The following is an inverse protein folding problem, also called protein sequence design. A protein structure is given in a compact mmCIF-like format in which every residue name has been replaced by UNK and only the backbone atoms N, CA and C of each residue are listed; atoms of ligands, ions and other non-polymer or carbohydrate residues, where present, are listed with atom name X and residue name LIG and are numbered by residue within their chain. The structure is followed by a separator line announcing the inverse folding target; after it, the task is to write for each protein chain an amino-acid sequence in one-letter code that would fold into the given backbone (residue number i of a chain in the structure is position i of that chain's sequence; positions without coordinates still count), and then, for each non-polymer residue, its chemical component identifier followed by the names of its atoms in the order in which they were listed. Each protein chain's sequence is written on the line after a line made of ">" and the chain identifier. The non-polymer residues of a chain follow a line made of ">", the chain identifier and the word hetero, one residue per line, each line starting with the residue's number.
data_IF_763540350652
#
_entry.id   IF_763540350652
#
_cell.length_a   1.000
_cell.length_b   1.000
_cell.length_c   1.000
_cell.angle_alpha   90.00
_cell.angle_beta   90.00
_cell.angle_gamma   90.00
#
_symmetry.space_group_name_H-M   'P 1'
#
loop_
_entity.id
_entity.type
_entity.pdbx_description
1 polymer ?
#
# COMPACT_ATOMS: atom_id res chain seq x y z
N UNK A 1 -10.50 -13.93 -11.37
CA UNK A 1 -8.97 -13.95 -10.23
C UNK A 1 -8.71 -12.31 -10.08
N UNK A 2 -8.00 -12.21 -8.19
CA UNK A 2 -8.49 -11.28 -7.85
C UNK A 2 -6.63 -10.81 -7.50
N UNK A 3 -5.95 -9.24 -7.88
CA UNK A 3 -5.27 -9.24 -7.57
C UNK A 3 -4.81 -8.67 -6.27
N UNK A 4 -3.85 -8.85 -5.27
CA UNK A 4 -3.51 -8.45 -4.35
C UNK A 4 -2.07 -7.86 -4.35
N UNK A 5 -2.06 -6.84 -3.75
CA UNK A 5 -0.87 -5.61 -3.79
C UNK A 5 -0.20 -5.56 -2.23
N UNK A 6 0.41 -5.25 -1.57
CA UNK A 6 0.92 -5.07 -0.60
C UNK A 6 2.40 -4.26 -0.52
N UNK A 7 2.22 -2.79 -0.18
CA UNK A 7 2.91 -1.99 0.35
C UNK A 7 4.02 -1.44 1.22
N UNK A 8 5.20 -1.54 0.68
CA UNK A 8 6.19 -1.76 1.85
C UNK A 8 6.54 -2.72 2.17
N UNK A 9 7.45 -3.11 3.09
CA UNK A 9 8.28 -4.51 3.14
C UNK A 9 7.67 -5.24 4.15
N UNK A 10 6.50 -4.50 5.56
CA UNK A 10 5.95 -4.90 6.55
C UNK A 10 4.57 -5.62 5.60
N UNK A 11 3.82 -4.31 4.98
CA UNK A 11 2.43 -4.90 4.31
C UNK A 11 2.71 -6.10 3.31
N UNK A 12 4.07 -5.83 2.15
CA UNK A 12 4.34 -7.34 1.62
C UNK A 12 4.34 -8.50 2.22
N UNK A 13 5.19 -8.59 3.42
CA UNK A 13 5.45 -10.03 4.38
C UNK A 13 3.88 -10.33 4.55
N UNK A 14 2.84 -9.45 5.26
CA UNK A 14 1.44 -9.56 5.48
C UNK A 14 1.28 -10.35 4.37
N UNK A 15 1.14 -9.91 3.00
CA UNK A 15 0.38 -10.82 1.61
C UNK A 15 0.89 -12.24 0.98
N UNK A 16 2.17 -12.41 1.88
CA UNK A 16 3.18 -13.44 1.24
C UNK A 16 1.82 -14.95 1.30
N UNK A 17 1.18 -14.44 2.18
CA UNK A 17 -0.02 -16.12 3.23
C UNK A 17 -0.69 -16.08 1.71
N UNK A 18 -0.97 -15.25 0.41
CA UNK A 18 -1.50 -15.56 -0.70
C UNK A 18 -0.88 -16.17 -1.90
N UNK A 19 0.05 -16.13 -1.76
CA UNK A 19 1.21 -16.77 -2.74
C UNK A 19 0.77 -18.32 -3.19
N UNK A 20 0.69 -19.08 -1.84
CA UNK A 20 0.05 -20.64 -1.79
C UNK A 20 -0.48 -20.61 -2.74
N UNK A 21 -2.14 -19.89 -2.78
CA UNK A 21 -3.45 -20.31 -3.99
C UNK A 21 -3.03 -19.10 -4.99
N UNK A 22 -2.31 -19.76 -6.17
CA UNK A 22 -1.68 -18.94 -7.25
C UNK A 22 -3.29 -19.02 -8.24
N UNK A 23 -3.61 -19.83 -8.58
CA UNK A 23 -4.85 -20.05 -9.25
C UNK A 23 -5.72 -18.83 -8.53
N UNK A 24 -6.05 -18.24 -7.25
CA UNK A 24 -7.32 -17.63 -7.33
C UNK A 24 -6.78 -16.16 -6.85
N UNK A 25 -5.08 -15.57 -7.04
CA UNK A 25 -4.80 -14.87 -6.66
C UNK A 25 -3.47 -14.00 -7.54
N UNK A 26 -3.10 -12.91 -8.10
CA UNK A 26 -1.93 -12.47 -8.18
C UNK A 26 -1.31 -11.64 -7.73
N UNK A 27 -0.38 -11.89 -6.45
CA UNK A 27 0.44 -11.32 -5.58
C UNK A 27 1.31 -10.52 -6.01
N UNK A 28 1.48 -8.86 -5.37
CA UNK A 28 2.23 -7.75 -6.33
C UNK A 28 3.07 -7.42 -5.06
N UNK A 29 4.35 -7.36 -4.66
CA UNK A 29 4.78 -6.80 -3.46
C UNK A 29 6.19 -5.62 -4.11
N UNK A 30 5.57 -4.88 -3.17
CA UNK A 30 6.84 -3.64 -3.10
C UNK A 30 7.02 -3.20 -1.90
N UNK A 31 8.70 -2.87 -1.63
CA UNK A 31 9.31 -2.51 -0.68
C UNK A 31 11.08 -2.15 -0.96
N UNK A 32 11.28 -2.01 -0.14
CA UNK A 32 12.93 -1.81 -0.36
C UNK A 32 13.61 -2.91 -0.16
N UNK A 33 13.02 -4.07 0.40
CA UNK A 33 14.43 -5.00 0.05
C UNK A 33 13.87 -6.31 -1.13
N UNK A 34 13.48 -5.88 -1.89
CA UNK A 34 12.92 -6.57 -2.74
C UNK A 34 13.32 -5.90 -4.19
N UNK A 35 13.02 -7.17 -5.13
CA UNK A 35 14.27 -6.95 -6.39
C UNK A 35 12.91 -6.74 -7.46
N UNK A 36 13.62 -6.09 -8.45
CA UNK A 36 12.17 -5.63 -9.78
C UNK A 36 12.30 -7.26 -10.12
N UNK A 37 10.89 -7.81 -10.34
CA UNK A 37 10.82 -9.15 -11.19
C UNK A 37 9.17 -8.82 -11.79
N UNK A 38 9.06 -9.63 -11.89
CA UNK A 38 7.18 -9.37 -12.77
C UNK A 38 6.18 -9.04 -11.38
N UNK A 39 6.22 -9.84 -10.19
CA UNK A 39 5.47 -9.47 -9.53
C UNK A 39 6.35 -8.97 -8.17
N UNK A 40 7.45 -8.34 -8.31
CA UNK A 40 8.28 -7.45 -7.24
C UNK A 40 8.61 -6.31 -7.65
N UNK A 41 9.07 -5.12 -7.06
CA UNK A 41 9.08 -4.20 -7.04
C UNK A 41 9.88 -3.50 -5.71
N UNK A 42 11.08 -2.95 -6.44
CA UNK A 42 11.95 -2.04 -5.18
C UNK A 42 11.81 -1.02 -5.19
N UNK A 43 11.12 -0.75 -3.74
CA UNK A 43 11.00 1.06 -3.46
C UNK A 43 11.77 1.84 -2.86
N UNK A 44 12.47 2.79 -3.61
CA UNK A 44 13.73 3.65 -2.74
C UNK A 44 13.22 3.90 -1.31
N UNK A 45 13.67 3.91 -0.34
CA UNK A 45 13.84 4.52 1.11
C UNK A 45 14.80 6.16 1.30
N UNK A 46 13.71 6.83 1.91
CA UNK A 46 14.13 8.55 1.76
C UNK A 46 13.89 8.54 3.35
N UNK A 47 14.19 9.67 3.80
CA UNK A 47 14.23 9.77 5.44
C UNK A 47 13.41 11.11 5.31
N UNK A 48 12.81 11.89 4.57
CA UNK A 48 11.77 12.62 4.45
C UNK A 48 10.26 12.35 3.33
N UNK A 49 9.49 12.90 4.35
CA UNK A 49 8.02 12.18 3.50
C UNK A 49 7.92 12.82 2.18
N UNK A 50 7.92 14.37 1.86
CA UNK A 50 8.36 14.96 0.38
C UNK A 50 9.01 14.44 -0.14
N UNK A 51 10.50 13.71 0.28
CA UNK A 51 11.04 12.90 -0.96
C UNK A 51 10.33 11.64 -1.84
N UNK A 52 9.23 11.36 -0.82
CA UNK A 52 8.53 10.01 -1.50
C UNK A 52 7.69 10.62 -2.20
N UNK A 53 6.63 11.64 -2.18
CA UNK A 53 5.72 12.48 -3.26
C UNK A 53 6.75 12.82 -4.52
N UNK A 54 7.76 13.47 -4.32
CA UNK A 54 8.46 13.78 -5.32
C UNK A 54 8.84 12.76 -6.46
N UNK A 55 9.08 11.31 -6.05
CA UNK A 55 9.72 10.28 -6.24
C UNK A 55 8.89 8.59 -6.71
N UNK A 56 7.30 9.26 -6.59
CA UNK A 56 6.36 8.72 -6.70
C UNK A 56 7.11 7.15 -8.42
N UNK A 57 7.40 5.79 -8.45
CA UNK A 57 7.91 5.62 -9.57
C UNK A 57 6.52 5.27 -10.29
N UNK A 58 7.15 5.36 -11.74
CA UNK A 58 5.90 4.65 -12.82
C UNK A 58 5.73 3.33 -12.62
N UNK A 59 4.15 2.77 -12.07
CA UNK A 59 4.32 1.63 -12.27
C UNK A 59 3.14 0.87 -13.20
N UNK A 60 3.00 1.67 -14.59
CA UNK A 60 2.23 1.30 -15.75
C UNK A 60 2.80 0.13 -16.11
N UNK A 61 4.16 -0.25 -16.62
CA UNK A 61 4.62 -1.89 -16.76
C UNK A 61 4.53 -3.19 -15.91
N UNK A 62 4.71 -2.08 -14.45
CA UNK A 62 4.51 -3.25 -13.52
C UNK A 62 3.16 -3.76 -13.08
N UNK A 63 2.00 -3.08 -13.25
CA UNK A 63 0.74 -3.26 -13.30
C UNK A 63 0.13 -3.88 -14.92
N UNK A 64 0.77 -3.70 -15.71
CA UNK A 64 -0.20 -4.29 -17.01
C UNK A 64 -1.19 -5.01 -17.15
N UNK A 65 -0.24 -6.38 -16.40
CA UNK A 65 -1.75 -7.22 -16.02
C UNK A 65 -2.19 -7.72 -14.98
N UNK A 66 -1.84 -6.38 -14.31
CA UNK A 66 -3.03 -6.47 -13.11
C UNK A 66 -4.60 -6.25 -13.85
N UNK A 67 -5.59 -7.51 -12.19
CA UNK A 67 -6.12 -7.85 -11.85
C UNK A 67 -7.76 -6.42 -12.33
N UNK A 68 -8.80 -6.70 -12.40
CA UNK A 68 -9.78 -5.73 -12.51
C UNK A 68 -10.60 -5.16 -10.99
N UNK A 69 -10.44 -6.36 -9.89
CA UNK A 69 -10.74 -6.38 -9.25
C UNK A 69 -9.40 -6.83 -7.65
N UNK A 70 -8.89 -5.47 -7.28
CA UNK A 70 -7.51 -5.15 -6.74
C UNK A 70 -8.01 -5.06 -5.11
N UNK A 71 -7.02 -5.46 -4.48
CA UNK A 71 -7.03 -5.65 -2.52
C UNK A 71 -5.96 -5.23 -2.34
N UNK A 72 -5.46 -3.89 -1.92
CA UNK A 72 -3.89 -3.24 -1.25
C UNK A 72 -4.03 -2.91 -0.01
N UNK A 73 -3.10 -4.01 0.54
CA UNK A 73 -2.29 -3.84 1.97
C UNK A 73 -1.30 -2.61 2.34
N UNK A 74 -2.02 -1.99 3.13
CA UNK A 74 -0.76 -0.99 3.88
C UNK A 74 -0.95 -0.66 5.41
N UNK A 75 0.07 -1.18 5.86
CA UNK A 75 0.90 -0.50 7.12
C UNK A 75 1.25 0.54 7.24
N UNK A 76 -0.02 1.57 8.38
CA UNK A 76 1.18 2.73 8.68
C UNK A 76 2.03 3.10 9.31
N UNK A 77 2.06 4.43 9.47
CA UNK A 77 3.88 4.63 10.28
C UNK A 77 4.86 4.19 9.46
N UNK A 78 4.88 3.65 8.03
CA UNK A 78 6.19 3.01 7.79
C UNK A 78 6.17 4.38 6.68
N UNK A 79 7.84 4.40 6.68
CA UNK A 79 7.92 5.60 5.42
C UNK A 79 7.71 5.03 4.12
N UNK A 80 7.62 4.18 3.67
CA UNK A 80 7.21 3.25 2.36
C UNK A 80 5.48 3.65 1.98
N UNK A 81 4.82 3.79 3.50
CA UNK A 81 3.25 4.01 3.23
C UNK A 81 3.20 5.65 2.52
N UNK A 82 3.81 6.21 2.66
CA UNK A 82 4.13 7.29 1.95
C UNK A 82 3.94 7.37 0.61
N UNK A 83 4.38 6.47 -0.06
CA UNK A 83 4.04 5.94 -1.45
C UNK A 83 2.35 5.72 -1.95
N UNK A 84 1.78 5.48 -0.71
CA UNK A 84 0.56 4.59 -1.43
C UNK A 84 -0.25 5.57 -2.12
N UNK A 85 -0.76 6.39 -1.74
CA UNK A 85 -1.68 7.62 -2.64
C UNK A 85 -1.29 7.73 -4.17
N UNK A 86 0.24 7.79 -4.03
CA UNK A 86 0.72 7.76 -5.75
C UNK A 86 0.48 6.16 -7.06
N UNK A 87 0.57 5.26 -5.70
CA UNK A 87 0.59 3.90 -6.20
C UNK A 87 -1.04 4.18 -6.46
N UNK A 88 -1.72 4.63 -5.87
CA UNK A 88 -3.22 3.87 -5.87
C UNK A 88 -3.64 4.74 -6.70
N UNK A 89 -3.54 6.20 -7.58
CA UNK A 89 -3.81 7.03 -8.54
C UNK A 89 -3.12 6.16 -9.77
N UNK A 90 -2.29 5.50 -9.56
CA UNK A 90 -2.21 4.67 -11.12
C UNK A 90 -2.74 3.58 -11.65
N UNK A 91 -3.45 3.44 -10.51
CA UNK A 91 -4.68 1.88 -10.68
C UNK A 91 -6.21 2.30 -10.26
N UNK A 92 -6.42 3.40 -10.15
CA UNK A 92 -7.64 4.41 -9.94
C UNK A 92 -9.03 3.49 -10.62
N UNK A 93 -8.32 3.30 -11.46
CA UNK A 93 -9.58 2.89 -12.81
C UNK A 93 -10.06 1.51 -12.51
N UNK A 94 -9.58 0.89 -11.50
CA UNK A 94 -9.67 -0.52 -10.98
C UNK A 94 -10.47 -0.74 -9.76
N UNK A 95 -10.95 -1.64 -9.92
CA UNK A 95 -11.94 -1.91 -8.27
C UNK A 95 -11.11 -1.89 -7.40
N UNK A 96 -10.99 -0.93 -6.62
CA UNK A 96 -9.99 -0.87 -5.55
C UNK A 96 -10.57 -1.48 -3.92
N UNK A 97 -10.07 -2.25 -3.09
CA UNK A 97 -10.21 -2.37 -1.68
C UNK A 97 -8.99 -2.15 -1.19
N UNK A 98 -9.00 -1.27 -0.39
CA UNK A 98 -7.64 -0.85 0.35
C UNK A 98 -8.00 -1.15 2.08
N UNK A 99 -7.23 -2.04 2.44
CA UNK A 99 -6.93 -2.91 3.96
C UNK A 99 -5.68 -2.24 4.55
N UNK A 100 -6.18 -1.17 5.17
CA UNK A 100 -5.11 -0.36 6.07
C UNK A 100 -4.81 -1.03 7.39
N UNK A 101 -3.92 -1.70 7.72
CA UNK A 101 -3.48 -1.96 9.16
C UNK A 101 -2.79 -0.41 10.12
N UNK A 102 -3.88 0.02 10.82
CA UNK A 102 -3.32 1.24 11.72
C UNK A 102 -2.62 0.51 12.86
N UNK A 103 -1.12 1.41 13.35
CA UNK A 103 -0.39 0.93 14.67
C UNK A 103 -1.42 1.64 15.92
N UNK A 104 -1.07 1.06 16.73
CA UNK A 104 -1.75 1.49 18.03
C UNK A 104 -1.48 2.78 18.41
N UNK A 105 -1.86 3.94 17.98
CA UNK A 105 -1.58 5.44 18.05
C UNK A 105 -0.91 5.66 19.21
N UNK A 106 -1.45 5.29 20.12
CA UNK A 106 -1.03 5.46 21.83
C UNK A 106 0.46 5.26 22.04
N UNK A 107 0.76 4.04 21.40
CA UNK A 107 2.81 3.90 21.30
C UNK A 107 3.31 4.99 20.87
N UNK A 108 2.74 5.43 19.88
CA UNK A 108 3.45 6.43 18.69
C UNK A 108 3.68 7.80 19.26
N UNK A 109 4.73 8.51 19.33
CA UNK A 109 5.33 9.83 19.51
C UNK A 109 5.46 10.97 18.45
N UNK A 110 6.42 11.59 18.26
CA UNK A 110 6.50 12.63 17.85
C UNK A 110 6.35 12.71 16.16
N UNK A 111 7.26 12.72 15.55
CA UNK A 111 6.94 12.43 14.25
C UNK A 111 6.31 11.03 13.42
N UNK A 112 6.15 10.08 13.86
CA UNK A 112 5.61 8.90 13.52
C UNK A 112 3.84 9.34 13.76
N UNK A 113 3.81 9.31 15.14
CA UNK A 113 2.39 9.97 15.00
C UNK A 113 1.58 10.68 14.25
N UNK A 114 2.33 11.73 13.76
CA UNK A 114 2.13 12.88 12.99
C UNK A 114 1.65 12.22 11.94
N UNK A 115 2.88 11.30 11.54
CA UNK A 115 3.10 10.78 9.29
C UNK A 115 1.55 9.88 9.62
N UNK A 116 1.24 8.98 10.84
CA UNK A 116 0.23 7.86 10.52
C UNK A 116 -1.68 8.89 10.56
N UNK A 117 -1.54 9.93 11.75
CA UNK A 117 -2.52 10.46 11.41
C UNK A 117 -2.82 11.26 9.82
N UNK A 118 -1.90 11.55 9.76
CA UNK A 118 -1.91 12.48 7.94
C UNK A 118 -2.63 11.32 6.85
N UNK A 119 -2.07 10.40 6.82
CA UNK A 119 -2.03 9.53 6.16
C UNK A 119 -3.22 8.76 6.45
N UNK A 120 -3.66 8.45 7.84
CA UNK A 120 -5.19 7.97 7.83
C UNK A 120 -6.51 9.33 7.30
N UNK A 121 -6.14 10.48 8.10
CA UNK A 121 -6.75 11.25 7.16
C UNK A 121 -7.18 11.62 5.59
N UNK A 122 -5.65 11.08 5.45
CA UNK A 122 -6.09 11.64 3.47
C UNK A 122 -6.52 10.49 2.62
N UNK A 123 -6.44 8.87 3.24
CA UNK A 123 -7.41 7.71 2.80
C UNK A 123 -8.72 8.00 3.06
N UNK A 124 -8.93 8.24 4.57
CA UNK A 124 -10.69 8.53 4.59
C UNK A 124 -11.15 9.82 3.46
N UNK A 125 -10.20 10.87 3.60
CA UNK A 125 -10.56 11.78 2.43
C UNK A 125 -10.77 11.06 0.75
N UNK A 126 -9.73 10.25 0.59
CA UNK A 126 -9.83 9.75 -1.18
C UNK A 126 -11.41 8.44 -0.54
N UNK A 127 -11.30 7.72 0.28
CA UNK A 127 -12.72 6.91 0.26
C UNK A 127 -13.53 7.52 0.06
N UNK A 128 -13.88 8.97 0.68
CA UNK A 128 -15.26 9.34 0.27
C UNK A 128 -15.56 10.04 -1.24
N UNK A 129 -14.27 10.27 -1.83
CA UNK A 129 -14.03 10.96 -2.75
C UNK A 129 -14.59 10.18 -4.15
N UNK A 130 -14.18 8.60 -3.68
CA UNK A 130 -14.86 7.79 -4.46
C UNK A 130 -13.92 6.92 -5.37
N UNK A 131 -12.44 7.21 -5.23
CA UNK A 131 -11.19 7.33 -5.33
C UNK A 131 -10.92 5.21 -5.03
N UNK A 132 -11.43 5.05 -4.59
CA UNK A 132 -11.41 3.60 -4.00
C UNK A 132 -12.40 3.32 -3.24
N UNK A 133 -13.24 1.68 -4.30
CA UNK A 133 -14.66 1.24 -3.75
C UNK A 133 -14.82 0.90 -1.86
N UNK A 134 -13.78 0.71 -1.28
CA UNK A 134 -13.80 0.36 0.40
C UNK A 134 -12.32 0.83 1.08
N UNK A 135 -12.55 1.21 1.96
CA UNK A 135 -11.57 1.62 2.74
C UNK A 135 -11.69 0.39 4.25
N UNK A 136 -11.02 -0.78 4.60
CA UNK A 136 -11.35 -1.41 5.52
C UNK A 136 -10.05 -1.26 6.44
N UNK A 137 -10.15 -0.59 7.77
CA UNK A 137 -9.31 -0.12 8.95
C UNK A 137 -9.21 -1.92 9.97
N UNK A 138 -8.22 -2.13 10.16
CA UNK A 138 -7.53 -3.32 10.71
C UNK A 138 -6.55 -2.43 12.13
N UNK A 139 -6.77 -3.23 13.03
CA UNK A 139 -6.12 -2.48 14.09
C UNK A 139 -5.17 -3.45 14.54
N UNK A 140 -3.71 -2.72 15.17
CA UNK A 140 -2.82 -3.57 15.69
C UNK A 140 -2.60 -3.32 17.39
N UNK A 141 -3.61 -3.77 17.66
CA UNK A 141 -3.34 -3.97 19.23
C UNK A 141 -2.59 -4.61 20.02
N UNK A 142 -1.94 -5.37 19.56
CA UNK A 142 -1.52 -7.00 20.26
C UNK A 142 -0.29 -6.19 20.74
#
# INVERSE_FOLDING_TARGET
>A
MISIIGIGNAASSVVDNFKTQKNNYKVYQLGSTYKNTKYTRKLEHYDNPEEYEKNIPDLSKFFSDISENIQVFVIGSSYSSNYTLGILEQIQDKNLEVFYIRPDVELLTGVPKLLENMMFGVLQQYARSGLFNSLTILSNLE
#
